data_IF_342529882429
#
_entry.id   IF_342529882429
#
_cell.length_a   1.000
_cell.length_b   1.000
_cell.length_c   1.000
_cell.angle_alpha   90.00
_cell.angle_beta   90.00
_cell.angle_gamma   90.00
#
_symmetry.space_group_name_H-M   'P 1'
#
loop_
_entity.id
_entity.type
_entity.pdbx_description
1 polymer ?
#
# COMPACT_ATOMS: atom_id res chain seq x y z
N UNK A 1 -6.04 3.61 -31.60
CA UNK A 1 -5.91 4.00 -29.94
C UNK A 1 -7.38 3.10 -29.92
N UNK A 2 -7.28 2.22 -29.12
CA UNK A 2 -8.71 1.42 -29.07
C UNK A 2 -8.57 1.89 -27.36
N UNK A 3 -9.64 2.57 -26.56
CA UNK A 3 -10.35 2.93 -25.14
C UNK A 3 -11.26 1.90 -24.76
N UNK A 4 -11.42 0.92 -25.48
CA UNK A 4 -12.83 0.13 -24.84
C UNK A 4 -11.55 -0.89 -23.94
N UNK A 5 -11.96 -1.26 -22.63
CA UNK A 5 -11.23 -2.19 -22.11
C UNK A 5 -11.72 -3.74 -22.53
N UNK A 6 -10.59 -4.49 -22.51
CA UNK A 6 -10.82 -5.98 -22.70
C UNK A 6 -11.95 -6.66 -21.92
N UNK A 7 -12.90 -7.63 -22.19
CA UNK A 7 -13.31 -8.63 -21.87
C UNK A 7 -13.18 -8.79 -20.30
N UNK A 8 -12.00 -9.21 -20.06
CA UNK A 8 -11.33 -9.61 -18.59
C UNK A 8 -11.40 -8.56 -17.93
N UNK A 9 -10.67 -7.61 -18.45
CA UNK A 9 -11.21 -6.37 -17.43
C UNK A 9 -12.73 -5.93 -17.09
N UNK A 10 -13.30 -5.82 -18.40
CA UNK A 10 -14.54 -5.72 -18.00
C UNK A 10 -15.67 -6.62 -16.92
N UNK A 11 -15.31 -7.83 -16.97
CA UNK A 11 -15.57 -8.87 -16.05
C UNK A 11 -15.24 -8.60 -15.00
N UNK A 12 -13.82 -8.21 -14.19
CA UNK A 12 -13.40 -7.80 -13.41
C UNK A 12 -13.98 -6.72 -12.24
N UNK A 13 -14.15 -5.92 -13.60
CA UNK A 13 -14.90 -4.38 -13.12
C UNK A 13 -16.13 -4.62 -12.46
N UNK A 14 -17.00 -5.43 -13.19
CA UNK A 14 -18.37 -5.89 -12.82
C UNK A 14 -18.56 -6.72 -11.26
N UNK A 15 -17.45 -7.36 -11.41
CA UNK A 15 -17.19 -8.61 -10.11
C UNK A 15 -17.02 -7.22 -9.01
N UNK A 16 -16.11 -6.33 -8.75
CA UNK A 16 -15.89 -5.40 -8.37
C UNK A 16 -17.19 -4.13 -7.78
N UNK A 17 -17.90 -3.91 -8.93
CA UNK A 17 -18.78 -3.30 -8.71
C UNK A 17 -19.96 -4.22 -7.77
N UNK A 18 -20.18 -5.10 -8.51
CA UNK A 18 -21.13 -6.07 -7.39
C UNK A 18 -20.50 -6.27 -5.92
N UNK A 19 -19.13 -6.75 -5.53
CA UNK A 19 -19.02 -6.67 -4.19
C UNK A 19 -19.40 -5.21 -3.47
N UNK A 20 -18.92 -3.76 -4.22
CA UNK A 20 -19.02 -2.64 -3.69
C UNK A 20 -20.48 -2.34 -3.30
N UNK A 21 -21.83 -3.01 -4.04
CA UNK A 21 -22.81 -2.93 -3.73
C UNK A 21 -23.18 -3.61 -2.90
N UNK A 22 -22.64 -4.94 -2.23
CA UNK A 22 -23.00 -5.79 -1.68
C UNK A 22 -22.51 -5.50 -0.06
N UNK A 23 -21.19 -5.17 -0.64
CA UNK A 23 -20.46 -5.35 1.06
C UNK A 23 -19.74 -4.01 1.12
N UNK A 24 -19.61 -2.77 0.29
CA UNK A 24 -18.96 -1.63 0.97
C UNK A 24 -19.71 -0.32 1.41
N UNK A 25 -20.88 0.06 0.25
CA UNK A 25 -21.51 1.06 0.28
C UNK A 25 -22.88 0.92 1.41
N UNK A 26 -23.38 -0.66 1.36
CA UNK A 26 -23.96 -1.06 3.07
C UNK A 26 -23.75 -0.92 4.08
N UNK A 27 -21.91 -0.71 4.27
CA UNK A 27 -21.20 -0.63 5.40
C UNK A 27 -20.83 0.74 5.87
N UNK A 28 -21.08 1.45 5.17
CA UNK A 28 -20.33 2.67 5.03
C UNK A 28 -20.69 3.16 6.50
N UNK A 29 -21.80 3.46 7.24
CA UNK A 29 -22.22 4.37 7.76
C UNK A 29 -21.97 2.97 8.88
N UNK A 30 -21.77 2.03 9.10
CA UNK A 30 -21.21 1.32 10.10
C UNK A 30 -19.57 0.98 10.21
N UNK A 31 -19.27 1.54 9.17
CA UNK A 31 -16.78 1.85 9.83
C UNK A 31 -17.35 3.33 10.47
N UNK A 32 -17.97 4.31 10.17
CA UNK A 32 -17.65 5.33 10.23
C UNK A 32 -18.17 5.23 12.19
N UNK A 33 -19.14 4.75 12.17
CA UNK A 33 -19.80 4.68 13.61
C UNK A 33 -18.63 3.49 14.25
N UNK A 34 -18.34 2.42 13.87
CA UNK A 34 -17.24 1.78 14.53
C UNK A 34 -15.67 2.57 15.05
N UNK A 35 -15.35 3.67 14.01
CA UNK A 35 -14.45 4.25 13.84
C UNK A 35 -14.59 5.26 14.82
N UNK A 36 -15.57 6.06 15.22
CA UNK A 36 -16.08 7.21 15.84
C UNK A 36 -16.12 6.72 17.36
N UNK A 37 -16.79 5.19 17.56
CA UNK A 37 -16.52 5.02 18.89
C UNK A 37 -15.40 4.31 19.17
N UNK A 38 -14.30 4.28 18.86
CA UNK A 38 -13.11 3.63 19.35
C UNK A 38 -12.52 4.65 20.10
N UNK A 39 -11.58 4.31 21.08
CA UNK A 39 -10.77 4.85 21.55
C UNK A 39 -9.11 5.91 21.08
N UNK A 40 -9.15 5.32 19.87
CA UNK A 40 -8.19 6.16 18.83
C UNK A 40 -8.69 5.94 16.98
N UNK A 41 -8.12 6.45 16.65
CA UNK A 41 -8.28 6.59 15.34
C UNK A 41 -7.56 5.64 14.69
N UNK A 42 -6.66 5.35 15.35
CA UNK A 42 -5.87 4.21 14.76
C UNK A 42 -6.03 2.84 15.51
N UNK A 43 -6.95 2.63 14.83
CA UNK A 43 -7.50 1.29 15.52
C UNK A 43 -7.99 0.44 13.79
N UNK A 44 -8.33 -1.00 14.18
CA UNK A 44 -8.99 -2.02 13.47
C UNK A 44 -10.43 -1.93 13.30
N UNK A 45 -10.84 -1.72 12.37
CA UNK A 45 -12.66 -1.45 12.20
C UNK A 45 -12.88 -2.80 12.03
N UNK A 46 -13.84 -3.25 12.59
CA UNK A 46 -14.29 -4.84 12.76
C UNK A 46 -15.19 -5.26 11.58
N UNK A 47 -16.01 -4.19 11.02
CA UNK A 47 -16.90 -4.72 9.98
C UNK A 47 -15.97 -4.62 8.71
N UNK A 48 -14.82 -3.54 8.53
CA UNK A 48 -13.68 -4.10 7.53
C UNK A 48 -12.69 -5.08 7.25
N UNK A 49 -12.41 -6.00 8.47
CA UNK A 49 -11.99 -7.10 8.94
C UNK A 49 -13.14 -8.21 8.20
N UNK A 50 -14.03 -8.34 8.47
CA UNK A 50 -15.30 -9.17 8.17
C UNK A 50 -15.52 -8.73 6.37
N UNK A 51 -15.49 -7.81 6.07
CA UNK A 51 -15.13 -7.74 4.23
C UNK A 51 -14.20 -8.04 4.00
N UNK A 52 -12.96 -7.72 4.39
CA UNK A 52 -11.72 -8.51 3.66
C UNK A 52 -11.67 -9.83 3.26
N UNK A 53 -12.81 -10.55 4.49
CA UNK A 53 -12.38 -11.99 3.93
C UNK A 53 -13.37 -12.57 3.08
N UNK A 54 -14.56 -11.37 3.11
CA UNK A 54 -15.52 -11.82 1.75
C UNK A 54 -14.36 -11.70 -0.14
N UNK A 55 -13.67 -10.34 0.27
CA UNK A 55 -13.05 -10.42 -0.88
C UNK A 55 -12.07 -11.62 -1.12
N UNK A 56 -11.14 -12.16 -0.19
CA UNK A 56 -10.51 -13.22 -0.05
C UNK A 56 -11.29 -14.42 -0.87
N UNK A 57 -12.61 -14.74 -0.10
CA UNK A 57 -13.38 -15.51 -0.70
C UNK A 57 -13.72 -15.35 -2.17
N UNK A 58 -13.96 -14.20 -2.87
CA UNK A 58 -14.33 -13.85 -4.11
C UNK A 58 -13.02 -13.58 -5.03
N UNK A 59 -11.98 -14.17 -4.05
CA UNK A 59 -10.73 -13.79 -5.10
C UNK A 59 -10.56 -12.65 -5.28
N UNK A 60 -10.81 -11.41 -4.88
CA UNK A 60 -10.65 -10.00 -5.06
C UNK A 60 -9.48 -9.44 -4.45
N UNK A 61 -8.30 -10.35 -4.00
CA UNK A 61 -7.69 -9.76 -3.04
C UNK A 61 -6.34 -9.60 -3.76
N UNK A 62 -5.44 -8.65 -3.27
CA UNK A 62 -4.12 -8.72 -4.00
C UNK A 62 -4.20 -8.12 -5.46
N UNK A 63 -5.34 -7.39 -5.85
CA UNK A 63 -5.30 -7.73 -7.40
C UNK A 63 -4.51 -6.35 -7.93
N UNK A 64 -3.42 -5.39 -7.13
CA UNK A 64 -2.88 -4.29 -7.51
C UNK A 64 -1.11 -4.56 -8.02
N UNK A 65 -0.73 -6.21 -7.80
CA UNK A 65 0.09 -6.55 -7.75
C UNK A 65 0.51 -7.13 -9.51
N UNK A 66 1.47 -6.58 -9.90
CA UNK A 66 1.61 -7.02 -11.14
C UNK A 66 2.37 -7.59 -11.61
N UNK A 67 2.61 -8.70 -12.52
CA UNK A 67 3.30 -9.58 -13.31
C UNK A 67 4.22 -10.51 -11.79
N UNK A 68 3.27 -10.53 -11.09
CA UNK A 68 3.57 -11.81 -9.95
C UNK A 68 2.73 -12.33 -10.04
N UNK A 69 2.98 -13.41 -9.49
CA UNK A 69 2.36 -15.31 -9.38
C UNK A 69 1.33 -14.93 -7.70
N UNK A 70 1.81 -13.38 -7.20
CA UNK A 70 1.20 -13.14 -5.54
C UNK A 70 -0.11 -11.93 -6.02
N UNK A 71 -0.04 -12.18 -7.14
CA UNK A 71 -1.40 -10.92 -7.51
C UNK A 71 -2.34 -11.50 -8.54
N UNK A 72 -3.03 -10.42 -9.25
CA UNK A 72 -4.00 -11.08 -10.17
C UNK A 72 -3.29 -10.77 -11.88
N UNK A 73 -1.91 -10.42 -11.94
CA UNK A 73 -1.22 -10.43 -13.13
C UNK A 73 -1.92 -9.52 -13.98
N UNK A 74 -2.86 -8.21 -13.72
CA UNK A 74 -3.74 -6.99 -14.59
C UNK A 74 -2.29 -6.54 -14.78
N UNK A 75 -2.28 -5.94 -15.69
CA UNK A 75 -1.58 -4.43 -16.41
C UNK A 75 -1.78 -3.26 -15.77
N UNK A 76 -1.58 -2.18 -15.46
CA UNK A 76 -1.90 -0.73 -14.97
C UNK A 76 -3.05 -0.50 -15.79
N UNK A 77 -3.10 -0.62 -17.19
CA UNK A 77 -4.27 -0.46 -17.80
C UNK A 77 -5.73 -1.18 -16.93
N UNK A 78 -5.47 -2.22 -17.47
CA UNK A 78 -6.60 -3.04 -16.60
C UNK A 78 -6.78 -2.63 -15.07
N UNK A 79 -5.73 -2.56 -14.46
CA UNK A 79 -6.15 -2.42 -13.14
C UNK A 79 -6.52 -0.85 -12.84
N UNK A 80 -6.32 0.19 -13.97
CA UNK A 80 -7.00 1.31 -13.36
C UNK A 80 -8.29 1.35 -13.16
N UNK A 81 -9.38 1.00 -13.87
CA UNK A 81 -10.74 1.04 -13.89
C UNK A 81 -11.15 0.59 -12.52
N UNK A 82 -10.34 -0.41 -12.31
CA UNK A 82 -10.91 -1.04 -10.78
C UNK A 82 -10.49 -0.37 -9.79
N UNK A 83 -9.28 0.54 -9.52
CA UNK A 83 -8.92 1.94 -8.73
C UNK A 83 -9.78 2.49 -8.57
N UNK A 84 -10.43 3.21 -10.00
CA UNK A 84 -11.17 3.75 -9.90
C UNK A 84 -12.81 3.87 -8.98
N UNK A 85 -13.45 2.38 -9.19
CA UNK A 85 -14.33 1.70 -8.52
C UNK A 85 -13.89 1.75 -7.15
N UNK A 86 -12.85 1.26 -6.93
CA UNK A 86 -12.74 1.16 -5.51
C UNK A 86 -12.70 2.63 -4.75
N UNK A 87 -11.98 3.66 -5.26
CA UNK A 87 -11.71 4.72 -5.10
C UNK A 87 -13.13 5.87 -4.52
N UNK A 88 -14.36 5.40 -5.37
CA UNK A 88 -15.74 6.11 -4.64
C UNK A 88 -16.01 5.65 -3.24
N UNK A 89 -15.27 5.00 -2.18
CA UNK A 89 -14.92 5.19 -0.90
C UNK A 89 -14.13 4.93 -0.41
N UNK A 90 -13.59 5.74 0.80
CA UNK A 90 -12.68 6.32 1.34
C UNK A 90 -11.64 5.11 1.86
N UNK A 91 -12.40 3.86 2.37
CA UNK A 91 -11.58 3.19 2.99
C UNK A 91 -11.42 1.27 1.93
N UNK A 92 -12.01 1.52 0.89
CA UNK A 92 -12.73 0.22 -0.08
C UNK A 92 -11.40 -0.43 -0.62
N UNK A 93 -10.53 0.81 -0.91
CA UNK A 93 -9.43 -0.19 -1.38
C UNK A 93 -8.36 -1.04 -0.22
N UNK A 94 -9.02 -0.49 1.46
CA UNK A 94 -8.43 -1.66 2.26
C UNK A 94 -8.93 -2.66 1.93
N UNK A 95 -10.72 -3.31 1.72
CA UNK A 95 -10.74 -4.15 1.60
C UNK A 95 -10.37 -5.51 0.83
N UNK A 96 -9.81 -4.66 -0.21
CA UNK A 96 -9.25 -5.88 -1.32
C UNK A 96 -7.75 -5.79 -1.03
N UNK A 97 -6.95 -5.26 0.17
CA UNK A 97 -5.30 -5.19 -0.22
C UNK A 97 -4.82 -4.50 -1.31
N UNK A 98 -5.67 -3.31 -1.15
CA UNK A 98 -5.14 -2.86 -2.62
C UNK A 98 -5.04 -1.27 -1.85
N UNK A 99 -4.93 -1.30 -0.99
CA UNK A 99 -4.15 0.57 -0.12
C UNK A 99 -2.91 0.67 -0.12
N UNK A 100 -2.61 1.68 -0.41
CA UNK A 100 -1.69 3.09 -0.32
C UNK A 100 -1.05 2.77 1.32
N UNK A 101 0.08 2.93 1.75
CA UNK A 101 1.36 2.49 1.32
C UNK A 101 1.62 1.17 0.77
N UNK A 102 0.87 0.41 1.44
CA UNK A 102 1.10 -1.10 1.00
C UNK A 102 1.13 -1.59 -0.10
N UNK A 103 0.51 -1.17 -1.17
CA UNK A 103 0.61 -1.79 -2.42
C UNK A 103 1.98 -1.77 -2.65
N UNK A 104 2.81 -0.03 -2.53
CA UNK A 104 3.75 0.11 -3.42
C UNK A 104 4.89 -0.45 -2.48
N UNK A 105 4.77 -0.95 -1.28
CA UNK A 105 5.36 -1.15 -0.16
C UNK A 105 5.87 -2.81 -0.43
N UNK A 106 4.79 -3.68 -0.98
CA UNK A 106 4.55 -4.95 -1.61
C UNK A 106 5.70 -4.85 -2.88
N UNK A 107 5.40 -4.46 -3.38
CA UNK A 107 6.45 -4.03 -4.47
C UNK A 107 7.64 -3.87 -4.53
N UNK A 108 8.53 -3.23 -3.65
CA UNK A 108 9.52 -3.04 -3.28
C UNK A 108 9.56 -4.08 -2.75
N UNK A 109 8.98 -4.98 -2.00
CA UNK A 109 9.88 -6.04 -1.07
C UNK A 109 9.50 -7.44 -2.55
N UNK A 110 8.72 -7.31 -3.03
CA UNK A 110 8.62 -8.50 -4.60
C UNK A 110 9.84 -8.81 -5.30
N UNK A 111 10.23 -7.17 -5.78
CA UNK A 111 11.26 -7.05 -6.30
C UNK A 111 12.63 -6.97 -5.92
N UNK A 112 13.18 -6.77 -4.87
CA UNK A 112 14.06 -6.34 -3.88
C UNK A 112 14.34 -6.89 -2.45
N UNK A 113 13.43 -7.52 -1.96
CA UNK A 113 13.95 -8.31 -1.06
C UNK A 113 14.54 -9.59 -0.70
N UNK A 114 14.80 -10.11 -0.20
CA UNK A 114 15.79 -11.88 -0.17
C UNK A 114 14.56 -12.48 0.31
N UNK A 115 14.77 -13.85 -0.32
CA UNK A 115 13.39 -14.63 -0.02
C UNK A 115 13.19 -14.83 1.43
N UNK A 116 14.48 -14.87 2.50
CA UNK A 116 14.17 -14.28 4.03
C UNK A 116 13.02 -13.36 4.30
N UNK A 117 13.40 -12.28 3.85
CA UNK A 117 12.65 -10.79 4.17
C UNK A 117 11.02 -10.79 3.39
N UNK A 118 11.09 -11.73 2.16
CA UNK A 118 9.93 -11.75 1.85
C UNK A 118 8.62 -12.87 2.30
N UNK A 119 9.37 -13.58 3.20
CA UNK A 119 8.43 -14.48 4.11
C UNK A 119 8.49 -14.09 5.36
N UNK A 120 9.43 -13.15 6.01
CA UNK A 120 9.31 -12.30 6.87
C UNK A 120 8.42 -11.26 6.88
N UNK A 121 8.51 -10.68 5.79
CA UNK A 121 7.50 -9.28 5.90
C UNK A 121 6.74 -9.40 4.85
N UNK A 122 6.51 -9.47 3.27
CA UNK A 122 5.47 -9.64 2.39
C UNK A 122 4.62 -10.79 2.01
N UNK A 123 4.91 -11.89 2.78
CA UNK A 123 3.52 -12.72 3.05
C UNK A 123 2.70 -12.28 4.27
N UNK A 124 2.85 -11.93 5.27
CA UNK A 124 2.22 -11.06 6.20
C UNK A 124 1.25 -10.07 5.48
N UNK A 125 2.17 -9.22 5.17
CA UNK A 125 1.53 -7.90 4.48
C UNK A 125 0.39 -8.70 3.00
N UNK A 126 0.75 -9.57 2.20
CA UNK A 126 -0.01 -10.46 1.15
C UNK A 126 -1.39 -10.58 1.62
N UNK A 127 -1.01 -11.21 2.92
CA UNK A 127 -2.43 -12.30 3.55
C UNK A 127 -3.34 -11.00 4.65
N UNK A 128 -2.70 -9.67 4.41
CA UNK A 128 -3.26 -8.81 5.23
C UNK A 128 -3.05 -8.90 6.75
N UNK A 129 -2.87 -9.45 7.32
CA UNK A 129 -1.80 -9.70 8.85
C UNK A 129 -1.52 -8.39 9.45
N UNK A 130 -0.22 -7.72 8.70
CA UNK A 130 0.03 -6.92 8.96
C UNK A 130 0.19 -5.58 8.17
N UNK A 131 0.15 -4.11 8.67
CA UNK A 131 0.54 -3.09 7.43
C UNK A 131 2.03 -2.58 7.22
N UNK A 132 2.01 -1.46 6.44
CA UNK A 132 2.94 -1.35 6.26
C UNK A 132 3.02 0.62 6.23
N UNK A 133 4.38 1.48 6.45
CA UNK A 133 4.40 2.86 6.19
C UNK A 133 5.47 2.95 5.58
N UNK A 134 5.74 4.00 4.52
CA UNK A 134 7.01 4.54 3.95
C UNK A 134 7.21 5.86 4.26
N UNK A 135 8.09 6.12 4.86
CA UNK A 135 8.93 7.13 5.43
C UNK A 135 10.06 7.77 4.69
N UNK A 136 8.93 8.72 3.40
CA UNK A 136 9.55 9.85 3.08
C UNK A 136 10.31 11.21 3.25
N UNK A 137 8.52 11.65 3.30
CA UNK A 137 8.86 13.27 3.55
C UNK A 137 9.39 13.83 5.02
N UNK A 138 10.11 14.90 4.76
CA UNK A 138 11.31 15.59 6.05
C UNK A 138 10.31 16.70 6.30
N UNK A 139 10.42 17.64 7.48
CA UNK A 139 9.95 18.60 7.28
C UNK A 139 10.92 20.06 7.21
N UNK A 140 11.82 19.35 7.01
CA UNK A 140 13.06 20.69 6.67
C UNK A 140 13.34 20.49 5.23
N UNK A 141 12.79 20.15 4.37
CA UNK A 141 13.23 20.16 2.90
C UNK A 141 12.08 19.78 1.79
N UNK A 142 11.39 19.83 0.48
CA UNK A 142 10.64 19.54 -0.37
C UNK A 142 10.86 18.27 -0.40
N UNK A 143 10.39 17.75 0.28
CA UNK A 143 10.88 15.81 -0.10
C UNK A 143 10.02 15.15 -0.92
N UNK A 144 8.92 15.83 -1.73
CA UNK A 144 8.48 15.37 -3.06
C UNK A 144 9.51 14.95 -4.11
N UNK A 145 10.27 15.91 -3.87
CA UNK A 145 11.57 15.73 -4.96
C UNK A 145 12.77 14.61 -4.01
N UNK A 146 12.65 13.60 -4.13
CA UNK A 146 13.48 12.72 -3.43
C UNK A 146 15.03 13.70 -3.36
N UNK A 147 15.52 13.66 -4.78
CA UNK A 147 16.51 14.34 -4.59
C UNK A 147 17.10 15.38 -3.58
N UNK A 148 16.12 16.21 -3.04
CA UNK A 148 16.37 16.97 -1.59
C UNK A 148 16.35 16.71 -0.29
N UNK A 149 15.94 14.83 -0.34
CA UNK A 149 15.94 14.28 1.24
C UNK A 149 17.46 14.87 1.58
N UNK A 150 17.39 14.72 2.82
CA UNK A 150 18.58 14.65 3.95
C UNK A 150 18.67 13.89 4.74
N UNK A 151 17.62 12.78 5.09
CA UNK A 151 17.71 12.04 5.84
C UNK A 151 19.32 10.61 5.52
N UNK A 152 20.16 10.70 6.72
CA UNK A 152 21.69 10.04 5.98
C UNK A 152 21.18 8.75 6.48
N UNK A 153 21.96 7.81 5.58
CA UNK A 153 22.42 6.24 5.59
C UNK A 153 23.98 6.01 5.46
N UNK A 154 24.36 6.00 6.80
CA UNK A 154 25.67 5.95 6.00
C UNK A 154 26.40 4.27 7.06
N UNK A 155 26.91 3.81 6.14
CA UNK A 155 27.43 2.33 7.00
C UNK A 155 28.69 2.84 7.74
N UNK A 156 28.38 1.56 9.20
CA UNK A 156 29.47 1.85 10.21
C UNK A 156 29.84 0.18 9.91
N UNK A 157 31.10 -0.32 9.40
CA UNK A 157 31.08 -1.53 9.71
C UNK A 157 30.26 -2.72 8.80
N UNK A 158 29.34 -3.77 10.07
CA UNK A 158 28.55 -4.36 9.12
C UNK A 158 26.77 -3.66 9.81
N UNK A 159 26.70 -2.61 10.30
CA UNK A 159 25.55 -1.90 10.22
C UNK A 159 25.48 -0.59 9.86
N UNK A 160 24.12 0.01 9.68
CA UNK A 160 23.74 1.41 8.86
C UNK A 160 23.58 2.05 10.30
N UNK A 161 23.95 3.46 10.34
CA UNK A 161 23.32 4.43 11.06
C UNK A 161 22.72 5.32 10.28
N UNK A 162 21.07 5.40 10.68
CA UNK A 162 20.26 6.56 10.15
C UNK A 162 20.12 7.43 11.26
N UNK A 163 20.43 8.80 10.22
CA UNK A 163 19.97 9.68 10.68
C UNK A 163 19.00 10.84 10.06
N UNK A 164 17.94 11.35 10.39
CA UNK A 164 17.18 12.26 10.11
C UNK A 164 15.39 11.99 10.89
N UNK A 165 14.87 13.08 10.05
CA UNK A 165 13.58 13.67 10.52
C UNK A 165 12.57 13.28 9.82
N UNK A 166 11.65 12.73 9.88
CA UNK A 166 10.82 12.15 8.85
C UNK A 166 9.21 12.50 9.57
N UNK A 167 7.87 13.42 8.81
CA UNK A 167 6.81 13.26 8.82
C UNK A 167 5.79 12.96 8.14
N UNK A 168 4.49 12.99 8.47
CA UNK A 168 2.92 12.51 7.61
C UNK A 168 3.56 11.43 6.80
N UNK A 169 4.12 10.31 7.49
CA UNK A 169 3.84 8.68 7.72
C UNK A 169 2.77 8.30 7.59
N UNK A 170 2.21 8.39 6.64
CA UNK A 170 0.54 7.62 6.61
C UNK A 170 0.97 5.81 7.29
N UNK A 171 -0.04 5.60 7.94
CA UNK A 171 -0.15 4.31 8.70
C UNK A 171 1.06 3.78 9.49
N UNK A 172 1.69 4.92 10.13
CA UNK A 172 2.97 4.54 10.94
C UNK A 172 1.75 4.15 12.32
N UNK A 173 1.28 5.08 12.69
CA UNK A 173 0.19 4.57 14.09
C UNK A 173 -0.99 3.57 14.23
N UNK A 174 -0.92 2.49 13.18
CA UNK A 174 -2.04 1.68 12.99
C UNK A 174 -1.02 0.39 13.85
N UNK A 175 -2.12 -0.18 14.54
CA UNK A 175 -0.92 -1.07 15.46
C UNK A 175 -1.08 -2.31 14.26
N UNK A 176 -1.36 -2.53 13.27
CA UNK A 176 -0.79 -3.66 12.69
C UNK A 176 0.48 -3.29 11.60
N UNK A 177 0.87 -1.88 12.42
CA UNK A 177 1.81 -1.92 10.99
C UNK A 177 3.29 -2.46 11.98
N UNK A 178 4.11 -3.12 10.98
CA UNK A 178 5.36 -3.86 11.29
C UNK A 178 6.25 -3.39 10.82
N UNK A 179 6.43 -3.32 9.47
CA UNK A 179 7.67 -2.65 8.92
C UNK A 179 7.41 -1.39 8.03
N UNK A 180 8.56 -0.68 8.11
CA UNK A 180 8.25 0.99 7.79
C UNK A 180 9.94 0.73 6.40
N UNK A 181 9.31 1.61 5.30
CA UNK A 181 10.37 1.61 4.10
C UNK A 181 11.02 3.02 4.12
N UNK A 182 12.01 3.01 4.73
CA UNK A 182 12.81 4.35 4.79
C UNK A 182 13.20 4.72 3.52
N UNK A 183 13.07 6.38 3.17
CA UNK A 183 13.90 6.53 2.46
C UNK A 183 15.15 7.69 2.90
N UNK A 184 16.40 7.26 2.60
CA UNK A 184 17.71 8.48 2.33
C UNK A 184 18.64 7.97 1.75
N UNK A 185 19.70 8.87 2.15
CA UNK A 185 20.87 8.90 1.10
C UNK A 185 22.03 8.36 1.63
N UNK A 186 22.44 7.85 1.30
CA UNK A 186 23.69 6.64 0.99
C UNK A 186 25.28 7.50 1.08
N UNK A 187 25.00 8.42 -0.22
CA UNK A 187 26.00 9.24 -0.45
C UNK A 187 25.78 10.28 -0.50
N UNK A 188 26.18 11.58 0.09
CA UNK A 188 26.16 13.44 -0.05
C UNK A 188 26.55 13.91 -1.50
N UNK A 189 26.95 13.28 -2.30
CA UNK A 189 27.07 13.14 -3.56
C UNK A 189 26.41 12.97 -4.71
N UNK A 190 25.34 12.92 -4.57
CA UNK A 190 24.24 12.64 -5.46
C UNK A 190 23.55 14.02 -5.30
N UNK A 191 24.31 14.94 -6.26
CA UNK A 191 23.84 16.31 -6.92
C UNK A 191 23.48 15.42 -7.67
N UNK A 192 22.61 16.50 -8.73
CA UNK A 192 22.22 16.79 -10.07
C UNK A 192 22.33 15.53 -11.44
N UNK A 193 23.83 15.79 -11.04
CA UNK A 193 24.64 15.07 -12.23
C UNK A 193 25.47 13.84 -12.32
N UNK A 194 24.67 13.26 -11.41
CA UNK A 194 24.75 11.55 -11.88
C UNK A 194 23.53 11.14 -12.89
N UNK A 195 22.74 11.63 -13.55
CA UNK A 195 22.09 11.78 -15.16
C UNK A 195 22.73 11.40 -16.24
N UNK A 196 24.38 11.23 -16.08
CA UNK A 196 25.18 11.65 -17.64
C UNK A 196 25.57 9.76 -17.47
#
# INVERSE_FOLDING_TARGET
>A
MHFEHNERTKELCARVEDFMDRYIYPNENKYYEQLDEADSRWCVVPVLEEIKDKAKEEGLWNMFLPESRNGAGLTNLEYAPICEIMGRVNWASEAFNCSAPDTGNMEVLERYASEENKKRWMEPLLNGEIRSAFAMTEPAVASSDATNIECRIERDGDEYVINGRKWWTSGIGDPRCKILILMGKTCLLYTSDAAD
#
